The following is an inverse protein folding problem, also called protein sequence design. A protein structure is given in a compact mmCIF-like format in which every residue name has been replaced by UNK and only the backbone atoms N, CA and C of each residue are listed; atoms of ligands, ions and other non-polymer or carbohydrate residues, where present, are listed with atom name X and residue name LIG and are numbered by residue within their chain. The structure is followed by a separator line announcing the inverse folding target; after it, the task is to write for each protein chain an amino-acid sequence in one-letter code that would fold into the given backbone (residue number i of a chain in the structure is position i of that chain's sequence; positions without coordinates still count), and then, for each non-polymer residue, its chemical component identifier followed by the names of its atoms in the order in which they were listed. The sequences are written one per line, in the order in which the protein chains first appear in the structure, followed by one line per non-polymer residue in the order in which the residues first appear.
data_IF_189608256522
#
_entry.id   IF_189608256522
#
_cell.length_a   1.000
_cell.length_b   1.000
_cell.length_c   1.000
_cell.angle_alpha   90.00
_cell.angle_beta   90.00
_cell.angle_gamma   90.00
#
_symmetry.space_group_name_H-M   'P 1'
#
loop_
_entity.id
_entity.type
_entity.pdbx_description
1 polymer ?
#
# COMPACT_ATOMS: atom_id res chain seq x y z
N UNK A 1 2.86 19.02 19.39
CA UNK A 1 3.31 19.93 18.04
C UNK A 1 1.88 19.71 17.16
N UNK A 2 0.77 20.57 17.29
CA UNK A 2 -0.80 20.45 16.41
C UNK A 2 -0.53 21.23 15.22
N UNK A 3 -0.14 20.58 14.06
CA UNK A 3 0.01 21.77 13.20
C UNK A 3 -1.65 21.42 12.10
N UNK A 4 -2.15 22.33 13.06
CA UNK A 4 -3.44 22.68 12.61
C UNK A 4 -4.07 23.52 11.80
N UNK A 5 -3.33 24.53 11.36
CA UNK A 5 -3.64 25.83 11.11
C UNK A 5 -3.03 26.50 9.38
N UNK A 6 -2.86 25.65 8.97
CA UNK A 6 -2.63 26.03 6.67
C UNK A 6 -3.59 26.43 6.19
N UNK A 7 -4.93 25.23 6.56
CA UNK A 7 -5.71 24.85 5.69
C UNK A 7 -7.32 25.79 5.99
N UNK A 8 -7.53 26.27 6.81
CA UNK A 8 -9.03 26.73 7.20
C UNK A 8 -9.08 27.83 6.75
N UNK A 9 -9.60 28.00 5.48
CA UNK A 9 -9.30 29.59 4.88
C UNK A 9 -8.51 29.40 3.10
N UNK A 10 -8.40 28.17 2.84
CA UNK A 10 -7.63 28.22 1.21
C UNK A 10 -8.40 27.95 0.50
N UNK A 11 -8.94 29.25 -0.37
CA UNK A 11 -10.22 29.03 -1.43
C UNK A 11 -9.62 28.56 -2.45
N UNK A 12 -8.29 27.69 -3.05
CA UNK A 12 -7.84 27.23 -4.00
C UNK A 12 -6.66 27.63 -4.69
N UNK A 13 -6.07 29.05 -3.79
CA UNK A 13 -5.25 30.20 -4.63
C UNK A 13 -4.42 30.17 -3.68
N UNK A 14 -3.09 30.39 -4.01
CA UNK A 14 -1.81 30.95 -3.31
C UNK A 14 -1.82 31.81 -2.48
N UNK A 15 -2.78 33.10 -3.56
CA UNK A 15 -3.05 34.59 -2.89
C UNK A 15 -3.10 34.76 -1.51
N UNK A 16 -3.93 33.19 -1.19
CA UNK A 16 -4.80 32.88 0.23
C UNK A 16 -3.77 32.24 0.86
N UNK A 17 -2.81 31.95 0.13
CA UNK A 17 -2.09 31.26 1.26
C UNK A 17 -1.17 32.32 2.56
N UNK A 18 -1.18 32.05 3.77
CA UNK A 18 -0.23 32.39 4.93
C UNK A 18 0.57 32.03 5.39
N UNK A 19 2.42 32.38 4.95
CA UNK A 19 3.44 31.85 5.73
C UNK A 19 3.74 32.53 6.99
N UNK A 20 4.04 31.63 7.93
CA UNK A 20 4.32 31.95 9.11
C UNK A 20 5.12 33.04 9.37
N UNK A 21 6.29 33.44 8.20
CA UNK A 21 6.95 34.40 8.08
C UNK A 21 6.62 35.33 6.52
N UNK A 22 6.75 36.81 7.19
CA UNK A 22 6.24 37.33 5.80
C UNK A 22 7.30 37.74 4.96
N UNK A 23 8.78 37.31 5.67
CA UNK A 23 9.57 37.39 4.09
C UNK A 23 9.61 36.22 3.30
N UNK A 24 9.39 34.90 4.04
CA UNK A 24 9.20 33.89 3.06
C UNK A 24 8.42 34.12 1.94
N UNK A 25 6.79 34.74 2.35
CA UNK A 25 5.68 34.82 1.80
C UNK A 25 6.23 35.81 0.36
N UNK A 26 6.62 36.80 0.47
CA UNK A 26 7.56 37.52 -0.05
C UNK A 26 8.08 37.12 -1.40
N UNK A 27 9.45 36.40 -0.80
CA UNK A 27 10.46 35.73 -1.79
C UNK A 27 9.55 34.43 -2.25
N UNK A 28 8.95 33.81 -2.17
CA UNK A 28 7.74 32.84 -2.80
C UNK A 28 7.02 33.65 -3.55
N UNK A 29 6.52 34.67 -3.40
CA UNK A 29 5.66 35.25 -4.66
C UNK A 29 6.59 36.04 -5.26
N UNK A 30 7.55 36.66 -5.36
CA UNK A 30 8.59 37.20 -6.30
C UNK A 30 9.48 35.86 -6.83
N UNK A 31 9.47 34.76 -6.69
CA UNK A 31 9.96 33.70 -6.98
C UNK A 31 8.78 33.29 -7.96
N UNK A 32 7.76 33.36 -7.73
CA UNK A 32 6.56 32.60 -8.80
C UNK A 32 6.44 33.48 -9.75
N UNK A 33 6.63 34.98 -9.22
CA UNK A 33 6.29 36.16 -10.09
C UNK A 33 4.96 36.10 -10.93
N UNK A 34 5.21 36.20 -12.12
CA UNK A 34 4.10 36.40 -12.96
C UNK A 34 3.04 34.98 -13.36
N UNK A 35 3.50 33.62 -12.65
CA UNK A 35 3.09 32.24 -12.79
C UNK A 35 2.24 31.91 -12.05
N UNK A 36 1.61 33.46 -11.57
CA UNK A 36 0.46 32.71 -10.30
C UNK A 36 -0.53 31.56 -10.48
N UNK A 37 -1.12 31.98 -11.50
CA UNK A 37 -2.14 31.28 -12.39
C UNK A 37 -1.66 29.56 -12.64
N UNK A 38 -0.43 29.85 -13.24
CA UNK A 38 0.03 28.29 -13.47
C UNK A 38 0.08 27.39 -12.41
N UNK A 39 0.52 28.17 -11.41
CA UNK A 39 0.63 27.46 -10.56
C UNK A 39 -0.59 27.28 -9.86
N UNK A 40 -1.14 27.83 -9.57
CA UNK A 40 -3.12 27.98 -9.08
C UNK A 40 -3.26 26.87 -9.41
N UNK A 41 -3.58 26.55 -11.26
CA UNK A 41 -3.94 25.57 -11.82
C UNK A 41 -3.40 24.12 -11.85
N UNK A 42 -1.77 23.83 -11.48
CA UNK A 42 -1.14 23.25 -10.64
C UNK A 42 -1.61 22.55 -9.57
N UNK A 43 -1.79 23.21 -8.40
CA UNK A 43 -2.53 23.16 -7.42
C UNK A 43 -3.68 22.45 -7.42
N UNK A 44 -4.74 22.88 -8.48
CA UNK A 44 -6.06 22.30 -8.49
C UNK A 44 -6.00 20.82 -9.41
N UNK A 45 -4.85 21.36 -10.07
CA UNK A 45 -4.71 19.63 -11.31
C UNK A 45 -4.39 18.51 -9.96
N UNK A 46 -3.40 18.77 -8.93
CA UNK A 46 -2.87 18.25 -8.32
C UNK A 46 -3.71 17.78 -6.74
N UNK A 47 -4.96 18.43 -6.66
CA UNK A 47 -5.99 18.42 -5.85
C UNK A 47 -7.00 17.52 -7.03
N UNK A 48 -7.33 17.87 -7.56
CA UNK A 48 -8.46 17.46 -8.30
C UNK A 48 -7.91 15.56 -9.13
N UNK A 49 -7.14 15.48 -8.97
CA UNK A 49 -6.17 14.08 -9.18
C UNK A 49 -6.31 13.48 -7.88
N UNK A 50 -6.36 13.99 -7.09
CA UNK A 50 -6.46 13.25 -5.63
C UNK A 50 -5.28 13.07 -5.30
N UNK A 51 -4.00 13.64 -5.44
CA UNK A 51 -2.94 13.44 -5.22
C UNK A 51 -2.15 13.99 -4.07
N UNK A 52 -3.23 15.01 -3.08
CA UNK A 52 -3.15 16.16 -2.12
C UNK A 52 -4.04 15.93 -0.94
N UNK A 53 -4.60 14.97 -0.50
CA UNK A 53 -5.34 14.41 0.50
C UNK A 53 -4.45 14.41 1.70
N UNK A 54 -5.61 14.58 3.00
CA UNK A 54 -5.07 14.57 4.36
C UNK A 54 -4.22 13.18 4.37
N UNK A 55 -4.86 12.37 4.22
CA UNK A 55 -3.85 10.64 4.36
C UNK A 55 -2.58 10.46 3.75
N UNK A 56 -2.61 10.97 2.44
CA UNK A 56 -1.37 11.48 1.45
C UNK A 56 -0.25 11.76 2.01
N UNK A 57 -0.86 13.55 2.99
CA UNK A 57 0.41 14.27 3.19
C UNK A 57 0.86 13.74 4.41
N UNK A 58 -0.21 13.13 4.96
CA UNK A 58 0.23 12.21 6.23
C UNK A 58 1.42 11.20 6.65
N UNK A 59 1.33 10.58 5.35
CA UNK A 59 2.40 9.65 5.17
C UNK A 59 3.49 10.53 4.62
N UNK A 60 3.25 11.16 3.26
CA UNK A 60 4.37 11.89 2.83
C UNK A 60 5.48 12.53 4.04
N UNK A 61 4.83 12.93 4.98
CA UNK A 61 5.54 13.37 6.49
C UNK A 61 6.17 12.43 7.42
N UNK A 62 5.63 11.10 6.72
CA UNK A 62 6.56 10.03 7.47
C UNK A 62 7.57 9.43 6.58
N UNK A 63 8.08 10.30 5.47
CA UNK A 63 9.39 10.11 4.53
C UNK A 63 8.71 8.91 3.19
N UNK A 64 7.55 8.91 3.36
CA UNK A 64 6.57 7.85 2.25
C UNK A 64 6.76 8.65 0.39
N UNK A 65 7.55 7.76 -0.39
CA UNK A 65 7.42 8.52 -1.46
C UNK A 65 5.95 8.05 -1.61
N UNK A 66 5.08 9.32 -2.66
CA UNK A 66 3.83 8.49 -3.00
C UNK A 66 3.80 9.01 -4.37
N UNK A 67 4.99 8.92 -5.25
CA UNK A 67 4.96 9.33 -6.92
C UNK A 67 3.99 8.43 -7.58
N UNK A 68 3.63 6.99 -7.09
CA UNK A 68 3.31 5.92 -7.93
C UNK A 68 1.76 5.77 -7.72
N UNK A 69 1.12 6.36 -6.60
CA UNK A 69 -0.53 6.60 -6.18
C UNK A 69 -1.31 7.11 -7.42
N UNK A 70 -0.48 7.92 -8.28
CA UNK A 70 -1.98 8.04 -9.46
C UNK A 70 -1.87 7.43 -10.33
N UNK A 71 -1.50 5.96 -10.47
CA UNK A 71 -1.83 5.14 -11.63
C UNK A 71 -1.57 3.71 -11.24
N UNK A 72 -2.42 3.31 -10.16
CA UNK A 72 -2.96 1.94 -10.17
C UNK A 72 -3.27 1.14 -11.36
N UNK A 73 -2.05 -0.13 -12.04
CA UNK A 73 -2.26 -1.10 -13.09
C UNK A 73 -3.60 -1.83 -12.31
N UNK A 74 -4.97 -1.45 -12.80
CA UNK A 74 -5.96 -2.06 -13.07
C UNK A 74 -6.23 -2.92 -13.14
N UNK A 75 -5.64 -4.02 -14.23
CA UNK A 75 -5.26 -4.77 -14.95
C UNK A 75 -5.83 -6.37 -13.90
N UNK A 76 -4.55 -6.82 -13.38
CA UNK A 76 -4.43 -7.81 -12.40
C UNK A 76 -5.60 -7.47 -11.14
N UNK A 77 -5.77 -7.21 -10.67
CA UNK A 77 -7.15 -7.26 -10.28
C UNK A 77 -8.47 -7.16 -10.89
N UNK A 78 -8.83 -6.43 -11.84
CA UNK A 78 -9.97 -6.86 -12.63
C UNK A 78 -9.84 -8.76 -13.47
N UNK A 79 -8.97 -8.56 -13.62
CA UNK A 79 -8.72 -10.21 -14.03
C UNK A 79 -9.07 -11.53 -12.87
N UNK A 80 -8.49 -11.19 -12.01
CA UNK A 80 -8.36 -11.70 -10.75
C UNK A 80 -10.21 -11.47 -10.03
N UNK A 81 -10.37 -10.69 -10.03
CA UNK A 81 -12.29 -10.57 -9.24
C UNK A 81 -13.07 -10.89 -10.34
N UNK A 82 -12.69 -10.61 -11.60
CA UNK A 82 -14.03 -10.87 -12.84
C UNK A 82 -14.02 -12.52 -13.08
N UNK A 83 -13.06 -12.82 -14.47
CA UNK A 83 -12.61 -14.58 -15.02
C UNK A 83 -12.64 -15.37 -13.73
N UNK A 84 -11.97 -14.79 -12.80
CA UNK A 84 -11.24 -16.10 -11.99
C UNK A 84 -12.60 -16.28 -11.04
N UNK A 85 -13.25 -15.57 -10.56
CA UNK A 85 -14.47 -15.54 -10.23
C UNK A 85 -15.11 -16.07 -10.68
N UNK A 86 -15.70 -15.86 -11.87
CA UNK A 86 -16.72 -16.59 -12.76
C UNK A 86 -16.42 -18.06 -12.59
N UNK A 87 -14.77 -18.14 -13.08
CA UNK A 87 -14.53 -19.82 -13.30
C UNK A 87 -14.31 -20.62 -12.20
N UNK A 88 -14.36 -20.35 -11.29
CA UNK A 88 -14.21 -20.70 -9.86
C UNK A 88 -16.20 -20.90 -9.17
N UNK A 89 -16.53 -19.78 -9.29
CA UNK A 89 -18.20 -20.19 -9.16
C UNK A 89 -18.59 -21.26 -10.09
N UNK A 90 -18.03 -21.19 -11.47
CA UNK A 90 -18.70 -22.32 -12.55
C UNK A 90 -18.28 -23.63 -11.97
N UNK A 91 -17.36 -23.76 -11.77
CA UNK A 91 -16.71 -24.95 -11.14
C UNK A 91 -17.02 -25.44 -10.05
N UNK A 92 -17.90 -24.59 -8.71
CA UNK A 92 -18.30 -24.67 -7.41
C UNK A 92 -19.55 -25.52 -7.76
N UNK A 93 -20.18 -25.11 -9.07
CA UNK A 93 -21.59 -25.35 -9.29
C UNK A 93 -21.38 -26.72 -10.16
N UNK A 94 -20.24 -26.86 -11.36
CA UNK A 94 -20.47 -28.15 -11.65
C UNK A 94 -20.20 -28.94 -10.54
N UNK A 95 -18.80 -28.81 -9.82
CA UNK A 95 -18.60 -30.20 -8.48
C UNK A 95 -19.90 -30.18 -7.71
N UNK A 96 -20.98 -29.62 -7.10
CA UNK A 96 -21.80 -29.67 -6.44
C UNK A 96 -22.92 -30.64 -7.28
N UNK A 97 -23.10 -30.05 -8.35
CA UNK A 97 -24.72 -30.80 -9.23
C UNK A 97 -24.03 -32.25 -9.65
N UNK A 98 -22.68 -32.51 -10.04
CA UNK A 98 -22.22 -33.47 -11.08
C UNK A 98 -21.17 -34.69 -10.09
N UNK A 99 -21.03 -34.18 -9.06
CA UNK A 99 -19.74 -34.81 -8.12
C UNK A 99 -19.86 -35.45 -6.86
N UNK A 100 -21.07 -36.40 -6.95
CA UNK A 100 -21.39 -37.23 -5.42
C UNK A 100 -20.09 -37.95 -4.84
N UNK A 101 -18.81 -37.35 -4.64
CA UNK A 101 -17.37 -37.85 -4.12
C UNK A 101 -17.38 -37.14 -2.75
N UNK A 102 -17.31 -37.73 -1.68
CA UNK A 102 -16.56 -37.87 -0.34
C UNK A 102 -15.69 -36.97 -0.34
N UNK A 103 -14.59 -36.57 -0.93
CA UNK A 103 -13.60 -35.50 -1.21
C UNK A 103 -14.16 -34.42 -1.86
N UNK A 104 -15.23 -34.49 -2.63
CA UNK A 104 -16.14 -33.01 -3.13
C UNK A 104 -16.57 -32.08 -1.73
N UNK A 105 -17.32 -33.11 -1.28
CA UNK A 105 -17.96 -32.66 0.09
C UNK A 105 -16.86 -31.87 1.21
N UNK A 106 -16.01 -32.20 1.27
CA UNK A 106 -14.87 -31.85 1.72
C UNK A 106 -14.07 -30.51 1.38
N UNK A 107 -14.57 -30.25 0.02
CA UNK A 107 -13.33 -29.15 -0.66
C UNK A 107 -14.63 -28.22 -1.37
N UNK A 108 -16.11 -28.24 -0.83
CA UNK A 108 -16.73 -27.32 -1.43
C UNK A 108 -17.17 -26.61 -0.33
N UNK A 109 -16.69 -26.36 0.94
CA UNK A 109 -16.48 -25.41 1.71
C UNK A 109 -15.97 -24.15 1.59
N UNK A 110 -14.15 -25.21 1.06
CA UNK A 110 -13.16 -24.05 1.14
C UNK A 110 -13.30 -22.91 -0.17
N UNK A 111 -13.76 -23.77 -0.92
CA UNK A 111 -14.55 -22.88 -2.68
C UNK A 111 -15.14 -22.46 -2.15
N UNK A 112 -16.33 -22.39 -1.63
CA UNK A 112 -17.47 -21.60 -1.17
C UNK A 112 -16.66 -20.27 -0.41
N UNK A 113 -15.89 -20.51 0.32
CA UNK A 113 -15.20 -19.47 1.37
C UNK A 113 -14.00 -18.47 0.26
N UNK A 114 -13.88 -18.91 -0.73
CA UNK A 114 -12.99 -18.28 -1.70
C UNK A 114 -14.04 -17.07 -2.52
N UNK A 115 -15.17 -17.67 -2.83
CA UNK A 115 -15.97 -16.62 -3.44
C UNK A 115 -16.36 -15.66 -2.84
N UNK A 116 -16.85 -16.21 -1.71
CA UNK A 116 -17.18 -15.24 -0.50
C UNK A 116 -16.37 -14.04 -0.22
N UNK A 117 -14.88 -14.46 0.08
CA UNK A 117 -14.42 -13.77 0.50
C UNK A 117 -13.82 -12.69 -0.74
N UNK A 118 -13.64 -12.96 -2.24
CA UNK A 118 -13.80 -11.78 -3.13
C UNK A 118 -14.39 -11.07 -3.73
N UNK A 119 -15.96 -11.76 -3.23
CA UNK A 119 -17.25 -10.52 -3.29
C UNK A 119 -17.27 -10.05 -2.15
N UNK A 120 -16.74 -10.27 -0.91
CA UNK A 120 -16.60 -9.45 -0.09
C UNK A 120 -15.52 -8.46 -0.30
N UNK A 121 -14.41 -8.70 -0.51
CA UNK A 121 -12.95 -7.86 -1.10
C UNK A 121 -14.15 -6.93 -1.90
N UNK A 122 -14.71 -6.86 -3.15
CA UNK A 122 -15.48 -5.78 -4.51
C UNK A 122 -16.20 -5.18 -3.54
N UNK A 123 -16.85 -5.92 -2.65
CA UNK A 123 -17.98 -4.74 -1.50
C UNK A 123 -17.07 -3.89 -0.80
N UNK A 124 -16.01 -4.56 0.06
CA UNK A 124 -14.99 -3.43 0.83
C UNK A 124 -14.50 -2.61 -0.41
N UNK A 125 -13.94 -3.02 -1.53
CA UNK A 125 -13.03 -2.08 -2.60
C UNK A 125 -14.30 -0.75 -2.83
N UNK A 126 -15.43 -1.24 -2.48
CA UNK A 126 -16.48 -0.43 -3.64
C UNK A 126 -17.21 0.14 -2.40
N UNK A 127 -16.86 0.32 -1.09
CA UNK A 127 -17.43 0.53 -0.02
C UNK A 127 -16.32 2.30 0.95
N UNK A 128 -15.05 1.76 0.11
CA UNK A 128 -13.92 2.19 0.47
C UNK A 128 -13.98 3.67 -0.06
N UNK A 129 -13.28 5.11 0.50
CA UNK A 129 -13.52 6.10 -0.19
C UNK A 129 -11.90 6.14 -1.52
N UNK A 130 -12.21 7.02 -2.45
CA UNK A 130 -11.16 6.71 -3.23
C UNK A 130 -9.89 6.61 -3.15
N UNK A 131 -9.52 7.68 -2.37
CA UNK A 131 -8.03 7.26 -1.81
C UNK A 131 -7.73 5.48 -1.85
N UNK A 132 -8.75 5.35 -0.48
CA UNK A 132 -8.31 4.01 -0.21
C UNK A 132 -8.40 2.57 -1.07
N UNK A 133 -9.39 3.06 -2.52
CA UNK A 133 -9.08 2.14 -3.29
C UNK A 133 -8.09 2.46 -4.12
N UNK A 134 -7.53 3.14 -4.01
CA UNK A 134 -6.25 3.34 -5.54
C UNK A 134 -4.99 2.25 -4.31
N UNK A 135 -5.04 2.55 -3.22
CA UNK A 135 -4.23 1.85 -2.01
C UNK A 135 -4.58 0.29 -2.06
N UNK A 136 -5.79 0.26 -2.28
CA UNK A 136 -6.46 -1.22 -1.83
C UNK A 136 -6.19 -2.42 -3.20
N UNK A 137 -6.00 -1.29 -4.23
CA UNK A 137 -5.89 -2.41 -5.81
C UNK A 137 -4.56 -2.10 -5.72
N UNK A 138 -3.46 -1.66 -5.55
CA UNK A 138 -1.95 -1.19 -4.98
C UNK A 138 -1.52 -2.56 -4.44
N UNK A 139 -2.37 -3.11 -3.22
CA UNK A 139 -1.96 -4.07 -2.36
C UNK A 139 -2.15 -5.40 -3.02
N UNK A 140 -3.74 -5.27 -3.86
CA UNK A 140 -4.40 -6.53 -4.34
C UNK A 140 -3.22 -6.87 -5.47
N UNK A 141 -2.81 -5.72 -6.56
CA UNK A 141 -1.81 -6.08 -7.70
C UNK A 141 -0.54 -6.48 -6.90
N UNK A 142 0.38 -6.19 -5.67
CA UNK A 142 1.86 -6.06 -5.13
C UNK A 142 1.55 -8.04 -4.84
N UNK A 143 0.32 -8.24 -4.19
CA UNK A 143 0.10 -9.62 -3.23
C UNK A 143 -0.21 -11.03 -4.29
N UNK A 144 -1.19 -10.32 -5.78
CA UNK A 144 -1.45 -11.43 -6.55
C UNK A 144 -0.02 -11.25 -7.57
N UNK A 145 0.90 -10.24 -7.65
CA UNK A 145 2.37 -10.75 -8.31
C UNK A 145 3.04 -11.68 -7.49
N UNK A 146 3.50 -11.43 -6.33
CA UNK A 146 4.14 -12.28 -5.23
C UNK A 146 3.35 -13.94 -5.53
N UNK A 147 2.29 -13.71 -5.09
CA UNK A 147 1.34 -15.16 -5.02
C UNK A 147 1.49 -15.85 -6.54
N UNK A 148 1.48 -15.61 -8.03
CA UNK A 148 2.03 -15.94 -8.83
C UNK A 148 3.51 -16.32 -8.92
N UNK A 149 4.56 -14.96 -8.32
CA UNK A 149 5.58 -15.32 -8.51
C UNK A 149 6.09 -16.74 -7.35
N UNK A 150 5.58 -17.19 -6.67
CA UNK A 150 6.22 -18.53 -5.32
C UNK A 150 5.17 -19.81 -6.02
N UNK A 151 3.60 -19.45 -6.77
CA UNK A 151 2.81 -20.15 -7.24
C UNK A 151 3.14 -21.16 -7.97
N UNK A 152 3.51 -20.13 -9.24
CA UNK A 152 4.06 -20.85 -10.62
C UNK A 152 5.28 -22.08 -10.80
N UNK A 153 6.14 -21.28 -10.20
CA UNK A 153 7.72 -21.99 -10.02
C UNK A 153 7.18 -23.88 -9.20
N UNK A 154 6.44 -23.30 -8.05
CA UNK A 154 6.06 -24.41 -7.06
C UNK A 154 4.97 -25.34 -8.03
N UNK A 155 4.16 -25.20 -8.92
CA UNK A 155 3.26 -25.92 -9.86
C UNK A 155 4.27 -26.35 -10.71
N UNK A 156 5.13 -25.84 -11.50
CA UNK A 156 6.15 -25.85 -12.68
C UNK A 156 6.82 -27.39 -11.85
N UNK A 157 7.75 -27.30 -10.66
CA UNK A 157 8.12 -28.27 -9.99
C UNK A 157 7.08 -29.30 -9.28
N UNK A 158 6.22 -29.07 -9.10
CA UNK A 158 5.11 -30.82 -8.80
C UNK A 158 5.16 -31.54 -9.93
N UNK A 159 4.68 -30.25 -10.95
CA UNK A 159 4.53 -31.54 -12.30
C UNK A 159 5.79 -32.42 -12.63
N UNK A 160 6.94 -31.50 -12.63
CA UNK A 160 8.48 -32.20 -12.74
C UNK A 160 8.87 -33.66 -12.07
N UNK A 161 8.23 -33.41 -11.20
CA UNK A 161 8.79 -34.39 -10.11
C UNK A 161 7.84 -35.82 -10.04
N UNK A 162 7.24 -35.74 -10.79
CA UNK A 162 5.62 -37.15 -11.12
C UNK A 162 5.00 -37.98 -10.30
N UNK A 163 6.22 -37.92 -9.12
CA UNK A 163 5.86 -39.08 -8.15
C UNK A 163 4.98 -38.69 -6.93
N UNK A 164 4.05 -37.46 -7.38
CA UNK A 164 2.96 -37.36 -5.85
C UNK A 164 1.64 -36.88 -6.62
N UNK A 165 1.18 -37.71 -7.31
CA UNK A 165 -0.30 -37.67 -8.21
C UNK A 165 -1.31 -37.55 -6.86
N UNK A 166 -0.68 -37.88 -5.93
CA UNK A 166 -2.34 -37.57 -5.12
C UNK A 166 -2.20 -36.59 -3.70
N UNK A 167 -0.83 -35.97 -3.62
CA UNK A 167 -0.60 -34.96 -2.88
C UNK A 167 -0.83 -33.98 -3.26
N UNK A 168 -0.37 -33.83 -5.05
CA UNK A 168 -0.63 -32.51 -5.51
C UNK A 168 -2.41 -31.55 -5.55
N UNK A 169 -3.22 -32.88 -5.68
CA UNK A 169 -4.61 -32.13 -5.49
C UNK A 169 -5.03 -31.66 -4.35
N UNK A 170 -4.23 -32.19 -3.11
CA UNK A 170 -4.34 -30.80 -1.77
C UNK A 170 -4.08 -29.64 -1.77
N UNK A 171 -2.58 -29.63 -2.08
CA UNK A 171 -1.95 -28.52 -1.93
C UNK A 171 -2.70 -27.34 -3.06
N UNK A 172 -3.53 -28.11 -4.34
CA UNK A 172 -3.51 -27.22 -5.09
C UNK A 172 -4.71 -26.66 -4.62
N UNK A 173 -5.57 -26.46 -3.33
CA UNK A 173 -6.60 -26.07 -3.09
C UNK A 173 -6.30 -25.63 -1.85
N UNK A 174 -5.04 -25.35 -1.26
CA UNK A 174 -5.64 -24.46 0.08
C UNK A 174 -4.65 -23.24 -0.02
N UNK A 175 -3.64 -23.45 -1.37
CA UNK A 175 -2.85 -22.13 -1.05
C UNK A 175 -3.70 -21.01 -1.74
N UNK A 176 -4.73 -20.90 -2.70
CA UNK A 176 -5.49 -19.83 -3.09
C UNK A 176 -6.36 -19.20 -1.63
N UNK A 177 -6.75 -20.03 -1.11
CA UNK A 177 -7.51 -19.85 0.18
C UNK A 177 -6.57 -18.85 0.60
N UNK A 178 -5.83 -19.07 1.24
CA UNK A 178 -4.55 -18.56 1.62
C UNK A 178 -4.18 -17.46 1.26
N UNK A 179 -4.21 -16.79 -0.34
CA UNK A 179 -3.63 -15.77 -0.87
C UNK A 179 -4.62 -14.74 -0.46
N UNK A 180 -5.77 -15.64 -0.78
CA UNK A 180 -7.18 -14.24 -0.55
C UNK A 180 -7.71 -13.89 1.12
N UNK A 181 -7.15 -15.14 1.80
CA UNK A 181 -7.46 -14.49 3.48
C UNK A 181 -6.33 -13.62 4.13
N UNK A 182 -4.80 -13.79 2.96
CA UNK A 182 -4.05 -13.10 3.39
C UNK A 182 -4.58 -11.26 2.59
N UNK A 183 -4.59 -11.15 1.27
CA UNK A 183 -5.20 -10.21 0.53
C UNK A 183 -6.05 -9.78 1.49
N UNK A 184 -7.68 -10.23 1.64
CA UNK A 184 -8.54 -9.65 2.67
C UNK A 184 -8.06 -9.00 3.88
N UNK A 185 -6.74 -9.19 4.62
CA UNK A 185 -6.27 -8.88 6.01
C UNK A 185 -5.86 -7.89 5.60
N UNK A 186 -5.22 -7.43 4.55
CA UNK A 186 -4.56 -6.11 4.05
C UNK A 186 -5.56 -5.14 3.93
N UNK A 187 -6.60 -5.69 3.24
CA UNK A 187 -7.92 -4.59 2.53
C UNK A 187 -8.43 -4.39 3.77
N UNK A 188 -9.18 -5.24 4.86
CA UNK A 188 -9.76 -4.68 6.40
C UNK A 188 -9.06 -3.84 7.18
N UNK A 189 -7.32 -4.02 7.11
CA UNK A 189 -6.54 -3.25 7.62
C UNK A 189 -6.69 -1.60 6.82
N UNK A 190 -6.54 -1.71 5.45
CA UNK A 190 -6.80 -0.28 4.71
C UNK A 190 -5.11 0.36 5.11
N UNK A 191 -5.24 1.38 4.26
CA UNK A 191 -4.29 2.24 4.73
C UNK A 191 -3.58 3.02 5.82
N UNK A 192 -4.82 3.40 6.65
CA UNK A 192 -4.59 3.84 7.93
C UNK A 192 -3.84 2.95 8.67
N UNK A 193 -4.31 2.09 9.13
CA UNK A 193 -3.75 0.86 10.06
C UNK A 193 -2.78 0.02 9.52
N UNK A 194 -2.76 -0.23 8.83
CA UNK A 194 -1.31 -1.08 7.92
C UNK A 194 -0.41 0.13 7.73
N UNK A 195 -0.06 1.31 7.93
CA UNK A 195 1.23 2.51 8.39
C UNK A 195 1.50 2.29 10.38
N UNK A 196 0.32 2.19 10.66
CA UNK A 196 0.70 2.49 11.93
C UNK A 196 0.63 0.89 12.95
N UNK A 197 0.86 0.02 12.15
CA UNK A 197 1.28 -1.12 12.64
C UNK A 197 2.36 -1.06 13.35
N UNK A 198 2.30 -1.82 14.75
CA UNK A 198 3.60 -1.77 15.58
C UNK A 198 4.53 -2.94 15.21
N UNK A 199 5.82 -2.60 15.85
CA UNK A 199 7.93 -3.21 15.39
C UNK A 199 7.69 -2.14 14.32
N UNK A 200 7.07 -1.20 13.85
CA UNK A 200 7.97 -0.34 13.17
C UNK A 200 8.02 -0.83 11.41
N UNK A 201 7.37 -1.71 11.32
CA UNK A 201 6.56 -2.35 10.12
C UNK A 201 6.04 -1.69 9.08
N UNK A 202 4.91 -0.99 9.48
CA UNK A 202 4.22 -0.31 9.20
C UNK A 202 4.43 0.61 7.63
N UNK A 203 5.27 1.41 8.37
CA UNK A 203 5.97 2.26 7.27
C UNK A 203 6.68 1.40 6.07
N UNK A 204 7.04 0.79 6.52
CA UNK A 204 8.33 -0.26 5.26
C UNK A 204 6.95 -1.06 4.20
N UNK A 205 5.69 -1.85 5.21
CA UNK A 205 5.26 -2.54 4.57
C UNK A 205 4.25 -1.20 3.50
N UNK A 206 4.02 -0.10 3.67
CA UNK A 206 3.25 0.59 3.18
C UNK A 206 4.51 1.28 1.73
N UNK A 207 5.56 1.28 2.19
CA UNK A 207 6.71 1.72 0.73
C UNK A 207 6.44 0.57 0.32
N UNK A 208 6.51 -0.93 0.50
CA UNK A 208 7.08 -1.78 -0.27
C UNK A 208 5.42 -2.01 -1.33
N UNK A 209 4.47 -1.67 -0.51
CA UNK A 209 3.39 -1.43 -1.81
C UNK A 209 3.44 -0.46 -2.51
N UNK A 210 3.90 0.67 -2.28
CA UNK A 210 3.55 1.78 -3.02
C UNK A 210 5.09 1.95 -3.64
N UNK A 211 6.07 1.41 -3.75
CA UNK A 211 7.39 1.62 -4.42
C UNK A 211 7.22 0.61 -5.76
N UNK A 212 7.92 1.08 -6.73
CA UNK A 212 8.07 0.44 -8.38
C UNK A 212 8.71 -0.44 -8.60
N UNK A 213 10.23 -0.27 -7.70
CA UNK A 213 11.23 -1.17 -8.55
C UNK A 213 11.77 -1.59 -7.08
N UNK A 214 11.66 -3.09 -7.24
CA UNK A 214 12.15 -3.95 -6.52
C UNK A 214 13.75 -4.07 -6.10
N UNK A 215 14.29 -3.34 -7.12
CA UNK A 215 15.84 -3.27 -6.73
C UNK A 215 16.36 -1.93 -5.87
N UNK A 216 15.18 -0.87 -5.55
CA UNK A 216 14.93 0.41 -4.87
C UNK A 216 14.80 -0.08 -3.69
N UNK A 217 14.11 -1.11 -3.62
CA UNK A 217 13.31 -1.66 -2.27
C UNK A 217 14.44 -2.33 -1.10
N UNK A 218 15.47 -3.20 -1.88
CA UNK A 218 16.33 -3.99 -1.17
C UNK A 218 17.01 -3.11 -0.53
N UNK A 219 17.41 -1.21 -1.29
CA UNK A 219 18.55 -0.52 -0.84
C UNK A 219 17.81 0.08 0.77
N UNK A 220 16.71 0.41 0.08
CA UNK A 220 15.98 1.34 1.05
C UNK A 220 15.52 0.34 2.36
N UNK A 221 15.28 -0.78 2.20
CA UNK A 221 15.18 -1.91 3.46
C UNK A 221 16.64 -1.90 4.66
N UNK A 222 17.70 -1.71 3.96
CA UNK A 222 18.92 -1.87 4.33
C UNK A 222 19.56 -0.46 5.72
N UNK A 223 19.04 0.23 4.97
CA UNK A 223 19.26 2.31 5.31
C UNK A 223 18.56 1.97 6.52
N UNK A 224 16.98 1.79 6.79
CA UNK A 224 15.94 1.55 7.56
C UNK A 224 16.57 1.45 9.13
N UNK A 225 17.34 -0.10 8.83
CA UNK A 225 17.54 -0.99 9.70
C UNK A 225 19.06 -0.41 10.62
N UNK A 226 19.83 0.22 9.12
CA UNK A 226 21.02 1.16 9.69
C UNK A 226 20.44 2.13 10.28
N UNK A 227 19.66 3.42 9.91
CA UNK A 227 19.67 4.42 10.73
C UNK A 227 18.92 4.36 12.13
N UNK A 228 17.79 3.16 12.27
CA UNK A 228 17.54 2.70 13.86
C UNK A 228 18.53 2.56 14.77
N UNK A 229 20.17 1.66 14.41
CA UNK A 229 21.50 1.62 14.84
C UNK A 229 21.71 2.48 15.77
N UNK A 230 22.24 3.81 13.78
CA UNK A 230 22.88 5.07 14.90
C UNK A 230 21.74 6.10 15.83
N UNK A 231 21.09 5.68 15.72
CA UNK A 231 19.75 6.77 16.66
C UNK A 231 19.79 5.80 18.00
N UNK A 232 20.13 5.02 18.11
CA UNK A 232 20.70 4.33 19.74
C UNK A 232 21.93 4.44 20.23
N UNK A 233 22.79 4.92 18.99
CA UNK A 233 24.37 5.15 19.54
C UNK A 233 24.65 6.71 19.70
N UNK A 234 23.62 7.37 20.12
CA UNK A 234 24.34 8.76 20.85
C UNK A 234 23.39 9.58 21.98
N UNK A 235 24.50 10.16 22.80
CA UNK A 235 25.64 9.88 23.28
C UNK A 235 26.00 9.93 24.94
N UNK A 236 26.54 8.76 25.24
CA UNK A 236 27.24 9.11 26.69
C UNK A 236 27.71 10.53 26.72
N UNK A 237 27.10 10.54 27.65
CA UNK A 237 27.89 12.28 28.29
C UNK A 237 29.31 12.36 28.27
N UNK A 238 29.98 13.47 27.66
CA UNK A 238 31.28 13.94 27.95
C UNK A 238 30.86 15.50 28.21
N UNK A 239 30.63 15.64 29.69
CA UNK A 239 30.78 16.88 30.18
C UNK A 239 32.59 16.97 29.85
N UNK A 240 31.92 18.28 29.44
CA UNK A 240 33.70 18.90 30.08
C UNK A 240 33.82 20.20 28.88
N UNK A 241 33.58 21.04 29.20
CA UNK A 241 35.07 22.23 29.40
C UNK A 241 34.42 23.59 29.10
N UNK A 242 34.37 24.49 30.74
CA UNK A 242 33.79 24.95 31.80
C UNK A 242 34.84 26.62 30.34
N UNK A 243 34.43 27.51 29.84
CA UNK A 243 35.36 28.18 29.19
C UNK A 243 34.42 29.78 29.52
N UNK A 244 34.77 30.37 30.45
CA UNK A 244 34.73 31.67 31.08
C UNK A 244 35.12 32.71 29.79
N UNK A 245 34.65 33.91 29.53
CA UNK A 245 34.96 34.82 29.03
C UNK A 245 34.71 35.96 29.91
N UNK A 246 35.61 36.64 30.36
CA UNK A 246 35.38 38.12 30.97
C UNK A 246 36.08 39.04 30.34
N UNK A 247 35.89 40.10 30.08
CA UNK A 247 36.41 41.38 29.27
C UNK A 247 36.02 41.53 28.01
N UNK A 248 35.69 43.25 27.77
CA UNK A 248 35.57 44.07 28.28
C UNK A 248 34.37 45.74 27.69
#
# INVERSE_FOLDING_TARGET
MRTHCALSGYTGSIVDAACSRAEDEQRIREEIGDQIGAVDYAIEVLMSAGMSTPTLREIASKGVSIQQAANPALALPMLMFGPFLAITAFTLVLDAVYLDSFWTWRLVPLRTLTCLERILMIILIRQSPRDERCFDYLVIQKCAVVYLAVFTPSMFQCEMIGKLSYQKDSMWFVIPPVAYTTMFIFVLLGFRRTANLPCGLGPCLVQLFLARDPCVQLAAAGHCIRRKNTAAESPQSSDSESGTWSGA
#
